data_IF_359790517789
#
_entry.id   IF_359790517789
#
_cell.length_a   1.000
_cell.length_b   1.000
_cell.length_c   1.000
_cell.angle_alpha   90.00
_cell.angle_beta   90.00
_cell.angle_gamma   90.00
#
_symmetry.space_group_name_H-M   'P 1'
#
loop_
_entity.id
_entity.type
_entity.pdbx_description
1 polymer ?
#
# COMPACT_ATOMS: atom_id res chain seq x y z
N UNK A 1 -34.47 -7.84 -22.75
CA UNK A 1 -32.94 -7.72 -22.56
C UNK A 1 -32.83 -8.76 -23.42
N UNK A 2 -31.41 -8.49 -24.38
CA UNK A 2 -31.14 -9.89 -24.72
C UNK A 2 -29.97 -10.37 -23.71
N UNK A 3 -30.18 -11.85 -24.38
CA UNK A 3 -28.91 -12.99 -23.64
C UNK A 3 -27.72 -11.78 -23.05
N UNK A 4 -26.72 -11.58 -23.97
CA UNK A 4 -25.86 -11.04 -23.76
C UNK A 4 -25.90 -10.03 -23.01
N UNK A 5 -26.73 -8.95 -22.69
CA UNK A 5 -27.13 -7.70 -21.87
C UNK A 5 -27.37 -8.40 -20.18
N UNK A 6 -28.15 -9.72 -20.43
CA UNK A 6 -27.95 -9.89 -18.82
C UNK A 6 -26.81 -10.60 -18.79
N UNK A 7 -26.23 -11.28 -19.52
CA UNK A 7 -24.53 -12.07 -18.90
C UNK A 7 -23.99 -10.73 -18.46
N UNK A 8 -23.67 -9.56 -19.08
CA UNK A 8 -22.84 -8.30 -18.95
C UNK A 8 -23.30 -7.87 -17.28
N UNK A 9 -25.16 -7.67 -17.33
CA UNK A 9 -25.39 -7.69 -15.69
C UNK A 9 -25.09 -7.79 -14.50
N UNK A 10 -25.06 -9.78 -14.84
CA UNK A 10 -24.75 -10.56 -13.87
C UNK A 10 -23.14 -10.15 -13.50
N UNK A 11 -22.68 -10.42 -14.56
CA UNK A 11 -21.09 -10.08 -14.32
C UNK A 11 -20.66 -9.31 -13.58
N UNK A 12 -20.86 -7.73 -13.70
CA UNK A 12 -20.93 -7.15 -13.10
C UNK A 12 -21.55 -6.59 -11.47
N UNK A 13 -22.67 -7.17 -11.46
CA UNK A 13 -23.52 -7.62 -9.58
C UNK A 13 -22.19 -8.35 -9.47
N UNK A 14 -22.10 -9.81 -9.58
CA UNK A 14 -21.00 -10.83 -8.97
C UNK A 14 -19.79 -9.78 -8.60
N UNK A 15 -19.51 -9.43 -9.76
CA UNK A 15 -17.99 -8.82 -9.42
C UNK A 15 -17.98 -7.31 -8.13
N UNK A 16 -19.09 -6.82 -8.23
CA UNK A 16 -19.75 -5.87 -7.43
C UNK A 16 -19.88 -6.23 -6.05
N UNK A 17 -20.47 -7.39 -5.82
CA UNK A 17 -20.84 -8.26 -4.44
C UNK A 17 -19.49 -8.66 -4.37
N UNK A 18 -18.65 -9.23 -5.09
CA UNK A 18 -17.27 -9.77 -4.40
C UNK A 18 -16.12 -8.85 -3.72
N UNK A 19 -16.60 -8.26 -4.28
CA UNK A 19 -15.81 -6.72 -3.85
C UNK A 19 -16.79 -5.98 -2.60
N UNK A 20 -17.69 -6.62 -2.36
CA UNK A 20 -18.52 -5.88 -1.23
C UNK A 20 -18.90 -4.32 -1.57
N UNK A 21 -19.44 -4.07 -2.83
CA UNK A 21 -19.40 -2.76 -3.06
C UNK A 21 -20.61 -3.00 -3.65
N UNK A 22 -21.60 -1.66 -3.86
CA UNK A 22 -22.92 -1.17 -4.47
C UNK A 22 -22.33 -1.88 -6.17
N UNK A 23 -23.20 -1.54 -6.62
CA UNK A 23 -23.18 -2.00 -8.35
C UNK A 23 -23.35 -0.60 -9.29
N UNK A 24 -21.94 0.26 -9.53
CA UNK A 24 -21.39 1.33 -10.32
C UNK A 24 -21.37 1.18 -11.90
N UNK A 25 -21.36 1.97 -12.40
CA UNK A 25 -21.13 2.20 -13.87
C UNK A 25 -19.76 1.84 -14.13
N UNK A 26 -18.48 1.50 -13.28
CA UNK A 26 -17.23 1.17 -13.27
C UNK A 26 -17.47 -0.22 -13.61
N UNK A 27 -18.29 -1.03 -12.88
CA UNK A 27 -18.71 -2.76 -12.75
C UNK A 27 -18.97 -2.87 -13.98
N UNK A 28 -20.06 -1.70 -14.44
CA UNK A 28 -21.01 -2.31 -15.77
C UNK A 28 -20.20 -2.32 -17.22
N UNK A 29 -19.13 -1.08 -16.97
CA UNK A 29 -18.48 -0.99 -18.18
C UNK A 29 -17.20 -2.37 -18.10
N UNK A 30 -16.59 -2.20 -16.86
CA UNK A 30 -15.62 -3.34 -17.30
C UNK A 30 -16.07 -4.55 -17.39
N UNK A 31 -17.52 -5.22 -17.40
CA UNK A 31 -18.19 -6.11 -17.79
C UNK A 31 -18.63 -6.26 -19.21
N UNK A 32 -18.85 -5.13 -19.58
CA UNK A 32 -19.22 -4.13 -20.86
C UNK A 32 -17.88 -5.15 -21.61
N UNK A 33 -16.80 -4.53 -21.36
CA UNK A 33 -15.25 -4.20 -21.94
C UNK A 33 -14.49 -5.59 -22.11
N UNK A 34 -15.35 -7.17 -21.04
CA UNK A 34 -14.44 -8.09 -20.61
C UNK A 34 -15.53 -9.34 -21.85
N UNK A 35 -16.34 -8.70 -22.82
CA UNK A 35 -16.57 -9.69 -23.42
C UNK A 35 -16.37 -9.59 -24.59
N UNK A 36 -15.30 -10.81 -25.30
CA UNK A 36 -14.66 -11.08 -26.11
C UNK A 36 -15.25 -10.52 -27.99
N UNK A 37 -16.42 -10.78 -27.71
CA UNK A 37 -17.41 -10.72 -29.00
C UNK A 37 -18.03 -8.95 -28.95
N UNK A 38 -18.18 -8.46 -27.97
CA UNK A 38 -19.19 -7.11 -27.89
C UNK A 38 -18.59 -6.53 -29.03
N UNK A 39 -20.14 -5.63 -29.63
CA UNK A 39 -19.97 -4.71 -30.24
C UNK A 39 -19.24 -3.00 -29.60
N UNK A 40 -19.47 -2.78 -28.57
CA UNK A 40 -18.64 -1.94 -27.75
C UNK A 40 -16.89 -2.21 -28.01
N UNK A 41 -16.55 -3.50 -27.88
CA UNK A 41 -15.22 -3.58 -28.33
C UNK A 41 -14.67 -3.07 -29.37
N UNK A 42 -15.26 -3.58 -30.20
CA UNK A 42 -15.38 -3.33 -32.27
C UNK A 42 -15.67 -1.81 -32.13
N UNK A 43 -16.13 -0.91 -31.54
CA UNK A 43 -16.40 0.72 -31.84
C UNK A 43 -15.16 0.73 -31.15
N UNK A 44 -14.47 0.44 -29.81
CA UNK A 44 -13.64 0.86 -29.60
C UNK A 44 -12.01 0.52 -30.42
N UNK A 45 -12.44 -0.38 -30.80
CA UNK A 45 -10.71 -0.77 -32.29
C UNK A 45 -10.85 -0.29 -32.98
N UNK A 46 -12.04 0.12 -33.97
CA UNK A 46 -12.50 1.41 -34.92
C UNK A 46 -11.79 2.80 -34.39
N UNK A 47 -11.69 3.16 -33.25
CA UNK A 47 -11.17 4.36 -33.08
C UNK A 47 -10.01 4.32 -31.93
N UNK A 48 -8.93 3.46 -32.15
CA UNK A 48 -7.48 2.68 -31.71
C UNK A 48 -7.50 3.53 -30.34
N UNK A 49 -9.05 3.02 -29.76
CA UNK A 49 -8.62 3.22 -28.07
C UNK A 49 -7.54 1.69 -27.43
N UNK A 50 -6.60 2.34 -27.07
CA UNK A 50 -5.93 1.46 -26.24
C UNK A 50 -6.72 0.28 -25.18
N UNK A 51 -7.74 -0.79 -25.35
CA UNK A 51 -8.44 -1.16 -24.63
C UNK A 51 -7.40 -1.84 -23.45
N UNK A 52 -6.87 -2.73 -23.50
CA UNK A 52 -5.47 -3.04 -22.74
C UNK A 52 -5.04 -1.79 -21.69
N UNK A 53 -5.05 -0.72 -21.85
CA UNK A 53 -4.61 0.41 -21.06
C UNK A 53 -5.77 1.44 -20.25
N UNK A 54 -6.93 1.02 -21.24
CA UNK A 54 -8.27 1.43 -20.68
C UNK A 54 -8.69 0.26 -19.26
N UNK A 55 -8.93 -0.78 -20.18
CA UNK A 55 -9.28 -2.11 -18.61
C UNK A 55 -8.17 -2.00 -17.44
N UNK A 56 -6.91 -0.95 -17.56
CA UNK A 56 -5.62 -0.99 -16.64
C UNK A 56 -6.13 -0.20 -15.58
N UNK A 57 -6.55 1.36 -16.43
CA UNK A 57 -7.17 2.29 -15.87
C UNK A 57 -8.25 2.08 -14.58
N UNK A 58 -9.36 1.24 -15.59
CA UNK A 58 -10.30 1.13 -14.79
C UNK A 58 -10.11 -0.10 -13.49
N UNK A 59 -9.36 -1.10 -13.60
CA UNK A 59 -9.01 -2.01 -12.34
C UNK A 59 -8.12 -1.19 -11.81
N UNK A 60 -7.66 -0.04 -11.82
CA UNK A 60 -6.82 0.86 -10.75
C UNK A 60 -7.54 0.89 -9.31
N UNK A 61 -6.54 0.24 -8.25
CA UNK A 61 -7.51 0.33 -6.70
C UNK A 61 -7.84 1.38 -6.80
N UNK A 62 -8.59 1.47 -6.50
CA UNK A 62 -9.31 3.41 -6.06
C UNK A 62 -9.32 3.82 -5.06
N UNK A 63 -9.57 3.01 -3.96
CA UNK A 63 -9.73 2.84 -2.09
C UNK A 63 -8.33 3.40 -1.99
N UNK A 64 -7.43 2.45 -2.51
CA UNK A 64 -5.93 2.98 -1.97
C UNK A 64 -5.45 4.16 -2.26
N UNK A 65 -5.92 5.39 -3.75
CA UNK A 65 -5.47 6.16 -3.89
C UNK A 65 -6.40 7.39 -3.39
N UNK A 66 -7.50 7.21 -2.66
CA UNK A 66 -8.06 8.01 -1.64
C UNK A 66 -7.63 7.97 -0.32
N UNK A 67 -7.37 6.63 -0.06
CA UNK A 67 -6.87 6.89 1.34
C UNK A 67 -5.42 6.93 1.29
N UNK A 68 -4.53 6.95 0.14
CA UNK A 68 -3.42 6.94 0.29
C UNK A 68 -2.45 7.87 -0.64
N UNK A 69 -1.23 7.73 -0.60
CA UNK A 69 -0.30 8.61 -1.55
C UNK A 69 0.31 7.68 -2.46
N UNK A 70 0.58 7.35 -3.79
CA UNK A 70 2.00 6.53 -4.45
C UNK A 70 2.88 7.76 -3.90
N UNK A 71 4.14 6.87 -3.68
CA UNK A 71 5.56 7.58 -3.30
C UNK A 71 6.08 7.59 -4.48
N UNK A 72 6.08 6.57 -5.59
CA UNK A 72 6.54 6.51 -6.61
C UNK A 72 6.38 7.56 -7.99
N UNK A 73 4.99 8.45 -7.49
CA UNK A 73 4.52 9.21 -8.43
C UNK A 73 5.88 10.48 -7.93
N UNK A 74 6.27 10.69 -6.81
CA UNK A 74 6.33 11.97 -6.08
C UNK A 74 7.65 12.18 -6.26
N UNK A 75 8.14 13.70 -6.70
CA UNK A 75 9.54 13.91 -7.12
C UNK A 75 10.09 14.19 -5.63
N UNK A 76 11.05 12.95 -4.86
CA UNK A 76 11.33 13.57 -3.98
C UNK A 76 12.55 13.53 -4.07
N UNK A 77 13.53 14.39 -3.04
CA UNK A 77 14.91 14.73 -2.59
C UNK A 77 15.65 13.60 -2.65
N UNK A 78 16.77 13.97 -2.87
CA UNK A 78 17.98 12.68 -2.91
C UNK A 78 18.10 12.49 -1.58
N UNK A 79 17.98 11.41 -0.97
CA UNK A 79 18.42 10.85 0.69
C UNK A 79 19.83 10.34 -0.07
N UNK A 80 20.46 11.23 0.96
CA UNK A 80 21.80 10.85 1.09
C UNK A 80 22.41 9.86 2.44
N UNK A 81 23.78 8.82 2.16
CA UNK A 81 23.98 8.09 2.95
C UNK A 81 23.12 6.83 3.35
N UNK A 82 22.01 6.31 3.30
CA UNK A 82 21.30 5.59 3.53
C UNK A 82 21.38 4.06 2.98
N UNK A 83 22.01 3.77 2.24
CA UNK A 83 22.25 2.87 1.04
C UNK A 83 21.72 1.74 1.89
N UNK A 84 22.76 1.40 3.28
CA UNK A 84 22.71 -0.05 4.07
C UNK A 84 21.25 0.18 4.85
N UNK A 85 20.48 0.77 5.30
CA UNK A 85 19.04 0.69 5.73
C UNK A 85 18.14 0.63 4.11
N UNK A 86 18.60 0.96 3.36
CA UNK A 86 17.53 1.09 1.88
C UNK A 86 17.41 -0.34 1.35
N UNK A 87 18.86 -1.40 1.89
CA UNK A 87 19.09 -2.79 0.74
C UNK A 87 18.91 -3.59 1.90
N UNK A 88 18.82 -3.39 3.34
CA UNK A 88 17.71 -4.03 4.64
C UNK A 88 16.43 -4.17 4.25
N UNK A 89 15.86 -3.02 3.95
CA UNK A 89 14.12 -2.80 3.18
C UNK A 89 13.92 -4.20 2.11
N UNK A 90 15.07 -3.54 1.03
CA UNK A 90 15.04 -4.52 -0.17
C UNK A 90 15.02 -6.17 0.31
N UNK A 91 16.24 -6.14 0.97
CA UNK A 91 16.13 -7.69 1.59
C UNK A 91 14.92 -8.79 2.42
N UNK A 92 14.35 -7.64 3.11
CA UNK A 92 13.16 -8.00 4.15
C UNK A 92 12.12 -7.60 3.24
N UNK A 93 11.68 -7.29 1.87
CA UNK A 93 10.40 -7.19 1.01
C UNK A 93 11.16 -8.64 0.44
N UNK A 94 11.85 -8.98 0.04
CA UNK A 94 12.02 -10.44 -0.84
C UNK A 94 12.21 -11.38 0.08
N UNK A 95 12.01 -11.75 1.44
CA UNK A 95 11.63 -12.75 1.86
C UNK A 95 10.59 -13.29 1.93
N UNK A 96 10.47 -14.73 2.33
CA UNK A 96 9.20 -15.50 1.79
C UNK A 96 8.77 -15.37 3.41
N UNK A 97 9.18 -15.36 4.74
CA UNK A 97 8.70 -15.25 5.83
C UNK A 97 8.93 -13.77 6.19
N UNK A 98 8.04 -12.99 7.26
CA UNK A 98 8.55 -11.76 8.09
C UNK A 98 9.12 -10.88 7.41
N UNK A 99 8.44 -10.63 5.94
CA UNK A 99 8.61 -9.74 4.67
C UNK A 99 8.34 -8.38 4.57
N UNK A 100 7.77 -8.07 5.85
CA UNK A 100 7.49 -6.93 6.51
C UNK A 100 8.38 -5.99 6.97
N UNK A 101 9.29 -4.94 6.89
CA UNK A 101 10.53 -4.38 7.52
C UNK A 101 9.43 -3.06 8.35
N UNK A 102 9.91 -2.74 9.33
CA UNK A 102 9.32 -2.23 10.58
C UNK A 102 10.85 -0.95 10.74
N UNK A 103 11.12 -0.29 10.62
CA UNK A 103 11.80 0.83 10.30
C UNK A 103 11.55 1.61 12.10
N UNK A 104 12.54 1.49 12.88
CA UNK A 104 12.56 2.05 14.44
C UNK A 104 13.47 3.14 14.39
N UNK A 105 13.50 4.25 15.02
CA UNK A 105 14.29 5.39 15.31
C UNK A 105 13.79 6.52 15.84
N UNK A 106 14.24 7.73 16.23
CA UNK A 106 14.25 8.68 16.77
C UNK A 106 12.97 9.68 15.86
N UNK A 107 12.37 10.29 16.54
CA UNK A 107 11.36 11.17 15.52
C UNK A 107 11.80 12.00 14.64
N UNK A 108 12.18 12.46 13.64
CA UNK A 108 12.95 13.14 12.56
C UNK A 108 14.46 12.45 12.15
N UNK A 109 14.13 11.29 12.43
CA UNK A 109 15.80 10.75 11.59
C UNK A 109 15.66 10.34 10.67
N UNK A 110 14.68 10.20 9.56
CA UNK A 110 14.42 10.33 8.10
C UNK A 110 14.11 9.18 7.48
N UNK A 111 13.32 8.27 8.19
CA UNK A 111 12.45 6.96 8.17
C UNK A 111 11.44 7.19 7.13
N UNK A 112 10.72 8.10 6.67
CA UNK A 112 10.10 8.39 5.57
C UNK A 112 10.83 8.75 4.11
N UNK A 113 11.49 9.29 4.62
CA UNK A 113 12.18 9.79 3.46
C UNK A 113 12.91 8.91 2.95
N UNK A 114 13.65 7.87 3.71
CA UNK A 114 14.20 6.29 3.10
C UNK A 114 13.57 5.30 2.30
N UNK A 115 11.97 5.48 2.87
CA UNK A 115 10.83 4.98 2.05
C UNK A 115 10.65 5.56 0.73
N UNK A 116 10.80 6.75 0.51
CA UNK A 116 10.51 7.38 -0.36
C UNK A 116 11.83 7.45 -1.41
N UNK A 117 13.11 7.35 -1.23
CA UNK A 117 13.93 7.24 -2.29
C UNK A 117 14.22 5.80 -2.40
N UNK A 118 13.41 4.91 -1.92
CA UNK A 118 13.08 3.37 -2.05
C UNK A 118 12.28 3.05 -3.25
N UNK A 119 11.43 4.02 -3.19
CA UNK A 119 9.81 3.98 -4.04
C UNK A 119 10.70 5.06 -5.39
N UNK A 120 11.37 5.56 -5.76
CA UNK A 120 12.25 6.56 -6.58
C UNK A 120 13.35 5.50 -7.28
N UNK A 121 13.62 4.82 -6.27
CA UNK A 121 14.14 3.43 -6.70
C UNK A 121 13.34 2.24 -7.97
N UNK A 122 12.73 1.86 -7.18
CA UNK A 122 11.41 1.29 -7.80
C UNK A 122 11.15 2.20 -9.20
N UNK A 123 10.71 3.06 -9.22
CA UNK A 123 10.20 3.88 -10.54
C UNK A 123 11.75 3.74 -11.48
N UNK A 124 12.87 4.40 -11.25
CA UNK A 124 13.95 4.26 -11.93
C UNK A 124 14.63 2.10 -12.15
N UNK A 125 13.31 1.54 -11.78
CA UNK A 125 14.16 0.30 -12.05
C UNK A 125 15.55 -0.60 -11.39
N UNK A 126 16.07 0.45 -10.50
CA UNK A 126 17.35 0.31 -9.80
C UNK A 126 16.96 -0.60 -8.85
N UNK A 127 16.20 -1.66 -8.88
CA UNK A 127 16.10 -2.52 -7.99
C UNK A 127 16.10 -3.81 -8.40
N UNK A 128 16.09 -4.68 -7.04
CA UNK A 128 15.82 -6.14 -7.72
C UNK A 128 14.67 -6.68 -9.01
N UNK A 129 15.00 -7.55 -9.71
CA UNK A 129 13.69 -7.50 -11.06
C UNK A 129 12.16 -7.80 -9.99
N UNK A 130 12.34 -8.95 -8.95
CA UNK A 130 10.84 -8.98 -8.11
C UNK A 130 10.28 -7.66 -7.58
N UNK A 131 11.13 -6.75 -7.65
CA UNK A 131 10.38 -5.58 -7.11
C UNK A 131 10.15 -4.16 -7.72
N UNK A 132 10.58 -4.11 -9.10
CA UNK A 132 10.51 -3.53 -10.14
C UNK A 132 9.25 -2.97 -10.91
N UNK A 133 8.12 -3.88 -10.70
CA UNK A 133 6.66 -3.80 -10.65
C UNK A 133 6.13 -3.46 -9.66
N UNK A 134 6.68 -3.01 -8.18
CA UNK A 134 5.56 -2.54 -7.67
C UNK A 134 5.42 -1.13 -7.22
N UNK A 135 4.70 -0.71 -6.74
CA UNK A 135 4.13 0.51 -6.08
C UNK A 135 4.06 0.88 -4.42
N UNK A 136 4.62 1.83 -3.66
CA UNK A 136 4.79 2.26 -2.65
C UNK A 136 3.91 3.43 -2.22
N UNK A 137 2.66 2.51 -1.65
CA UNK A 137 1.14 3.80 -1.56
C UNK A 137 1.73 3.88 0.28
N UNK A 138 1.99 4.97 0.68
CA UNK A 138 1.84 5.56 1.95
C UNK A 138 0.31 6.18 2.22
N UNK A 139 -0.25 5.38 3.51
CA UNK A 139 -1.41 5.30 3.84
C UNK A 139 -1.44 6.07 5.32
N UNK A 140 -2.30 7.36 5.06
CA UNK A 140 -2.68 8.07 6.32
C UNK A 140 -3.55 7.50 7.10
N UNK A 141 -2.86 7.13 8.33
CA UNK A 141 -3.83 6.60 9.23
C UNK A 141 -4.96 7.42 9.64
N UNK A 142 -4.85 8.49 9.80
CA UNK A 142 -6.08 9.59 10.15
C UNK A 142 -7.12 9.52 9.12
N UNK A 143 -6.97 9.10 7.71
CA UNK A 143 -7.77 9.36 6.90
C UNK A 143 -8.55 7.93 6.29
N UNK A 144 -7.60 6.75 7.40
CA UNK A 144 -8.98 5.45 7.66
C UNK A 144 -9.73 5.94 8.19
N UNK A 145 -9.90 6.99 9.57
CA UNK A 145 -10.49 7.11 10.65
C UNK A 145 -11.62 7.87 10.35
N UNK A 146 -11.22 8.67 9.34
CA UNK A 146 -11.75 10.26 8.98
C UNK A 146 -13.22 9.94 8.15
N UNK A 147 -14.32 10.34 8.58
CA UNK A 147 -15.63 10.35 8.48
C UNK A 147 -16.47 8.80 8.51
N UNK A 148 -15.74 8.08 10.02
CA UNK A 148 -16.47 6.90 9.88
C UNK A 148 -17.00 7.08 11.00
N UNK A 149 -18.39 7.37 10.95
CA UNK A 149 -19.15 7.35 13.11
C UNK A 149 -19.00 6.04 13.99
N UNK A 150 -18.81 4.90 13.40
CA UNK A 150 -18.99 3.46 13.34
C UNK A 150 -18.13 2.50 13.46
N UNK A 151 -18.00 1.58 14.45
CA UNK A 151 -16.51 0.60 14.51
C UNK A 151 -16.48 -0.15 13.10
N UNK A 152 -17.91 -0.65 12.95
CA UNK A 152 -18.21 -1.38 11.86
C UNK A 152 -17.69 -0.49 10.46
N UNK A 153 -18.25 0.65 10.20
CA UNK A 153 -17.77 1.38 8.73
C UNK A 153 -16.18 1.40 8.44
N UNK A 154 -15.56 1.40 9.80
CA UNK A 154 -14.12 1.58 9.60
C UNK A 154 -13.46 0.25 9.60
N UNK A 155 -13.65 -0.86 9.89
CA UNK A 155 -13.48 -2.39 9.74
C UNK A 155 -13.75 -2.89 8.28
N UNK A 156 -15.12 -2.43 7.86
CA UNK A 156 -15.25 -2.32 6.59
C UNK A 156 -14.26 -1.97 5.32
N UNK A 157 -13.92 -0.67 5.42
CA UNK A 157 -12.87 0.11 5.04
C UNK A 157 -11.55 -0.39 5.01
N UNK A 158 -11.19 -1.01 6.42
CA UNK A 158 -9.88 -1.36 6.39
C UNK A 158 -9.90 -2.71 5.47
N UNK A 159 -10.74 -3.60 5.73
CA UNK A 159 -10.82 -4.83 4.87
C UNK A 159 -10.91 -4.66 3.25
N UNK A 160 -11.92 -3.35 2.82
CA UNK A 160 -11.66 -2.49 1.52
C UNK A 160 -10.32 -2.67 0.74
N UNK A 161 -9.98 -1.64 1.52
CA UNK A 161 -8.60 -1.57 0.98
C UNK A 161 -7.36 -2.67 1.20
N UNK A 162 -7.63 -3.57 2.51
CA UNK A 162 -6.49 -4.74 2.27
C UNK A 162 -7.05 -5.74 0.74
N UNK A 163 -8.73 -5.62 0.43
CA UNK A 163 -8.44 -6.60 -0.75
C UNK A 163 -7.80 -5.92 -2.31
N UNK A 164 -8.35 -4.81 -1.93
CA UNK A 164 -7.89 -3.78 -2.81
C UNK A 164 -6.03 -4.03 -3.43
N UNK A 165 -5.84 -4.01 -2.26
CA UNK A 165 -4.12 -4.26 -2.44
C UNK A 165 -3.90 -5.66 -2.38
N UNK A 166 -4.76 -6.68 -1.97
CA UNK A 166 -4.58 -8.14 -2.24
C UNK A 166 -4.18 -8.53 -3.60
N UNK A 167 -5.69 -7.75 -4.07
CA UNK A 167 -6.00 -7.99 -5.57
C UNK A 167 -4.92 -7.71 -7.17
N UNK A 168 -4.53 -6.13 -6.40
CA UNK A 168 -3.65 -5.38 -7.20
C UNK A 168 -1.91 -6.27 -6.95
N UNK A 169 -1.81 -7.35 -6.29
CA UNK A 169 -0.78 -8.04 -5.99
C UNK A 169 0.70 -7.07 -6.01
N UNK A 170 1.19 -5.83 -6.97
CA UNK A 170 2.01 -5.09 -6.91
C UNK A 170 1.80 -3.71 -5.84
N UNK A 171 1.11 -3.92 -5.05
CA UNK A 171 1.41 -2.50 -4.15
C UNK A 171 1.88 -2.93 -2.63
N UNK A 172 2.90 -2.20 -1.62
CA UNK A 172 3.30 -2.22 -0.60
C UNK A 172 2.96 -1.12 0.15
N UNK A 173 2.04 -1.22 1.01
CA UNK A 173 1.10 0.00 2.11
C UNK A 173 2.37 0.16 2.66
N UNK A 174 3.24 1.59 2.77
CA UNK A 174 3.64 2.30 3.56
C UNK A 174 2.70 2.77 4.92
N UNK A 175 2.85 2.83 6.29
CA UNK A 175 2.61 3.17 7.58
C UNK A 175 2.91 3.90 7.75
N UNK A 176 2.96 5.04 8.03
CA UNK A 176 3.45 5.96 9.26
C UNK A 176 3.23 6.13 10.32
N UNK A 177 4.06 6.09 11.27
CA UNK A 177 3.39 6.05 12.84
C UNK A 177 2.46 4.89 12.53
N UNK A 178 3.14 3.46 12.27
CA UNK A 178 2.29 2.36 12.23
C UNK A 178 1.72 1.70 13.91
N UNK A 179 2.23 2.29 14.86
CA UNK A 179 2.15 1.80 16.27
C UNK A 179 0.36 2.59 16.54
N UNK A 180 -0.10 3.60 15.92
CA UNK A 180 -1.35 4.42 16.16
C UNK A 180 -2.53 3.67 15.94
N UNK A 181 -2.19 2.45 14.61
CA UNK A 181 -3.25 1.17 14.06
C UNK A 181 -3.65 0.75 15.21
N UNK A 182 -1.82 0.52 16.16
CA UNK A 182 -2.48 -0.39 17.73
C UNK A 182 -2.90 0.14 18.99
N UNK A 183 -2.45 1.43 18.81
CA UNK A 183 -2.96 2.11 19.95
C UNK A 183 -4.53 2.56 20.01
N UNK A 184 -5.42 2.99 19.03
CA UNK A 184 -6.74 2.64 19.13
C UNK A 184 -7.37 1.81 19.80
N UNK A 185 -6.84 0.05 19.97
CA UNK A 185 -7.64 -0.70 20.26
C UNK A 185 -7.43 -0.78 22.16
N UNK A 186 -6.55 -0.18 22.60
CA UNK A 186 -6.39 0.23 23.93
C UNK A 186 -7.64 0.78 25.01
N UNK A 187 -8.72 1.39 24.52
CA UNK A 187 -9.75 1.83 25.31
C UNK A 187 -11.10 1.24 24.89
N UNK A 188 -11.95 1.08 25.86
CA UNK A 188 -13.31 0.92 25.64
C UNK A 188 -13.98 1.75 24.96
N UNK A 189 -14.48 0.54 23.35
CA UNK A 189 -15.21 0.99 22.15
C UNK A 189 -14.03 1.81 20.84
N UNK A 190 -12.84 1.38 21.04
CA UNK A 190 -11.55 2.02 20.19
C UNK A 190 -11.42 0.84 18.95
N UNK A 191 -11.37 1.30 17.99
CA UNK A 191 -11.27 0.52 17.33
C UNK A 191 -9.65 -0.23 16.74
N UNK A 192 -9.72 -1.28 16.43
CA UNK A 192 -8.22 -2.23 16.70
C UNK A 192 -7.82 -2.40 15.01
N UNK A 193 -7.15 -1.51 14.35
CA UNK A 193 -6.88 -2.07 13.20
C UNK A 193 -5.86 -3.01 12.76
N UNK A 194 -5.19 -3.03 14.22
CA UNK A 194 -3.88 -4.08 13.89
C UNK A 194 -4.64 -5.42 13.48
N UNK A 195 -5.71 -5.71 14.57
CA UNK A 195 -6.77 -6.75 14.45
C UNK A 195 -6.85 -7.13 12.99
N UNK A 196 -7.04 -6.38 12.51
CA UNK A 196 -7.74 -6.69 11.02
C UNK A 196 -6.71 -6.76 10.40
N UNK A 197 -5.66 -6.27 10.05
CA UNK A 197 -4.56 -6.25 9.03
C UNK A 197 -3.60 -7.69 9.66
N UNK A 198 -3.48 -8.41 10.60
CA UNK A 198 -2.89 -9.78 11.24
C UNK A 198 -3.09 -10.79 10.64
N UNK A 199 -4.30 -11.01 10.47
CA UNK A 199 -4.63 -12.56 9.56
C UNK A 199 -3.86 -12.00 7.93
N UNK A 200 -3.93 -11.24 7.50
CA UNK A 200 -3.21 -10.95 6.18
C UNK A 200 -1.79 -11.02 5.99
N UNK A 201 -1.01 -10.51 6.81
CA UNK A 201 0.26 -10.20 7.20
C UNK A 201 0.36 -11.29 7.42
N UNK A 202 0.20 -12.66 8.26
CA UNK A 202 0.26 -13.70 8.46
C UNK A 202 0.79 -14.97 7.69
N UNK A 203 -0.32 -14.83 6.71
CA UNK A 203 -0.46 -15.31 5.71
C UNK A 203 0.03 -14.57 4.33
N UNK A 204 0.68 -13.71 4.68
CA UNK A 204 1.86 -12.99 3.41
C UNK A 204 1.15 -12.39 2.28
N UNK A 205 -0.25 -12.42 2.47
CA UNK A 205 -1.49 -11.68 1.47
C UNK A 205 -0.95 -10.14 1.10
N UNK A 206 -0.07 -9.41 1.61
CA UNK A 206 0.39 -8.25 1.47
C UNK A 206 1.20 -7.90 1.86
N UNK A 207 2.14 -6.87 1.35
CA UNK A 207 3.03 -6.45 1.58
C UNK A 207 3.12 -5.12 2.62
N UNK A 208 3.90 -4.72 3.71
CA UNK A 208 3.67 -3.53 4.71
C UNK A 208 5.30 -2.97 4.59
N UNK A 209 5.42 -1.46 4.59
CA UNK A 209 6.60 -1.05 5.11
C UNK A 209 5.94 -0.27 6.77
N UNK A 210 6.11 -0.72 7.78
CA UNK A 210 6.00 0.04 9.13
C UNK A 210 7.26 1.46 9.29
N UNK A 211 6.68 2.26 9.86
CA UNK A 211 7.70 3.25 10.74
C UNK A 211 7.20 3.40 12.34
N UNK A 212 8.12 3.79 12.98
CA UNK A 212 7.65 4.24 14.49
C UNK A 212 9.31 4.92 14.91
N UNK A 213 8.40 4.99 16.14
CA UNK A 213 9.80 5.50 17.27
C UNK A 213 10.18 3.95 18.07
N UNK A 214 11.40 4.39 18.11
CA UNK A 214 11.95 3.13 19.29
C UNK A 214 11.07 2.93 20.24
N UNK A 215 10.40 3.85 21.39
CA UNK A 215 10.02 3.74 21.79
C UNK A 215 8.51 3.33 22.24
N UNK A 216 7.79 3.82 20.70
CA UNK A 216 6.69 2.99 20.71
C UNK A 216 6.56 1.79 19.91
N UNK A 217 7.31 1.14 19.16
CA UNK A 217 7.80 -0.05 19.34
C UNK A 217 7.99 -0.96 20.27
N UNK A 218 8.63 -0.32 21.43
CA UNK A 218 8.89 -1.54 22.52
C UNK A 218 7.80 -1.25 23.69
N UNK A 219 6.28 -0.51 23.12
CA UNK A 219 5.69 0.43 23.81
C UNK A 219 4.09 -1.04 23.30
N UNK A 220 4.02 -0.57 21.89
CA UNK A 220 3.12 -1.35 21.51
C UNK A 220 3.30 -2.88 20.39
N UNK A 221 4.11 -2.99 19.73
CA UNK A 221 4.35 -3.61 18.70
C UNK A 221 4.87 -4.70 19.22
N UNK A 222 6.45 -4.72 20.20
CA UNK A 222 7.09 -5.60 20.59
C UNK A 222 5.83 -6.40 21.54
N UNK A 223 5.10 -5.95 22.15
CA UNK A 223 4.33 -6.53 23.25
C UNK A 223 3.28 -7.29 22.55
N UNK A 224 3.01 -7.23 21.05
CA UNK A 224 2.00 -8.23 20.24
C UNK A 224 2.80 -9.31 19.75
N UNK A 225 2.65 -10.58 19.98
CA UNK A 225 3.49 -11.22 19.53
C UNK A 225 3.18 -11.76 18.09
N UNK A 226 1.99 -11.48 17.46
CA UNK A 226 1.34 -11.40 16.46
C UNK A 226 2.24 -10.40 15.33
N UNK A 227 2.35 -9.40 15.97
CA UNK A 227 2.96 -8.32 15.17
C UNK A 227 4.40 -8.79 14.74
N UNK A 228 4.83 -8.64 15.79
CA UNK A 228 6.59 -9.11 16.17
C UNK A 228 7.05 -9.71 15.59
N UNK A 229 6.14 -10.97 14.94
CA UNK A 229 6.43 -12.45 14.35
C UNK A 229 6.45 -12.01 12.64
N UNK A 230 5.73 -11.08 12.36
CA UNK A 230 5.75 -10.59 10.57
C UNK A 230 6.07 -9.59 10.81
N UNK A 231 6.83 -8.65 11.87
CA UNK A 231 7.73 -7.75 11.32
C UNK A 231 9.70 -7.32 11.28
N UNK A 232 10.24 -7.40 10.66
CA UNK A 232 11.65 -7.13 10.70
C UNK A 232 11.90 -5.92 11.06
N UNK A 233 12.49 -5.52 12.44
CA UNK A 233 12.75 -4.56 12.73
C UNK A 233 14.06 -4.05 11.94
N UNK A 234 13.97 -2.83 11.37
CA UNK A 234 15.67 -1.96 10.78
C UNK A 234 15.33 -1.09 11.54
N UNK A 235 16.74 -0.77 12.35
CA UNK A 235 17.15 0.20 13.22
C UNK A 235 17.64 1.75 12.35
N UNK A 236 16.95 2.49 12.36
CA UNK A 236 17.71 3.71 12.33
C UNK A 236 18.21 5.06 12.39
N UNK A 237 19.42 5.41 12.66
CA UNK A 237 20.14 5.85 13.52
C UNK A 237 20.65 7.07 13.10
N UNK A 238 20.50 7.99 14.17
CA UNK A 238 21.09 9.46 13.62
C UNK A 238 22.28 9.43 12.67
N UNK A 239 22.71 10.39 11.50
CA UNK A 239 23.68 10.61 10.58
C UNK A 239 24.73 10.71 11.83
N UNK A 240 25.73 10.46 11.15
CA UNK A 240 27.43 10.74 12.27
C UNK A 240 27.53 12.29 12.09
N UNK A 241 28.70 12.91 12.90
CA UNK A 241 29.30 14.46 12.13
C UNK A 241 29.62 14.40 10.89
N UNK A 242 30.16 13.33 11.09
CA UNK A 242 30.97 12.51 9.32
C UNK A 242 30.35 12.57 8.06
N UNK A 243 28.84 11.78 8.56
CA UNK A 243 27.89 11.96 7.52
C UNK A 243 27.15 12.85 7.32
N UNK A 244 26.84 13.82 8.54
CA UNK A 244 26.14 15.44 7.86
C UNK A 244 27.19 16.21 7.27
N UNK A 245 28.32 16.05 7.27
CA UNK A 245 29.16 16.76 6.68
C UNK A 245 28.87 16.36 5.09
N UNK A 246 29.17 15.23 4.93
CA UNK A 246 29.09 15.03 3.23
C UNK A 246 27.72 14.83 3.12
N UNK A 247 26.07 15.04 3.61
CA UNK A 247 25.20 14.97 3.19
C UNK A 247 24.97 16.68 3.04
N UNK A 248 25.70 17.79 3.82
CA UNK A 248 25.71 19.00 3.53
C UNK A 248 26.20 19.73 2.31
N UNK A 249 27.68 18.78 1.90
CA UNK A 249 27.95 19.24 0.63
C UNK A 249 27.76 18.31 -0.65
N UNK A 250 26.63 17.70 -0.17
CA UNK A 250 26.09 17.01 -1.69
C UNK A 250 24.55 17.90 -1.63
N UNK A 251 24.28 18.49 -0.96
CA UNK A 251 22.98 19.63 -0.61
C UNK A 251 23.38 20.84 -1.73
N UNK A 252 24.62 21.02 -1.16
CA UNK A 252 25.10 22.59 -2.03
C UNK A 252 25.41 22.15 -3.03
N UNK A 253 25.90 21.17 -4.11
CA UNK A 253 25.99 21.13 -5.30
C UNK A 253 25.17 20.77 -6.22
#
# INVERSE_FOLDING_TARGET
YTPLLKLIIDKAYNRAYDDNKELDELYLFSALISEDDGIALRIMDNMNVDIDALVKEINKPHLIYELGVSLNAQVSDRVFLREKEINAIIEVLLRRNKNNPLLTGHSGVGKTAIVEELAKRISEGKVPSKLKDYEIVMINTSTLVAGTKYRGEFEARVNSLINEVKNAKNIILFIDEIHTLVKTGASDGSIDAANILKPYLARGEIKVIGATTTEEYNTYIKKDPALARRFTQIKINEPTDADMEEILNKVKG
#
